data_IF_950999686130
#
_entry.id   IF_950999686130
#
_cell.length_a   1.000
_cell.length_b   1.000
_cell.length_c   1.000
_cell.angle_alpha   90.00
_cell.angle_beta   90.00
_cell.angle_gamma   90.00
#
_symmetry.space_group_name_H-M   'P 1'
#
loop_
_entity.id
_entity.type
_entity.pdbx_description
1 polymer ?
#
# COMPACT_ATOMS: atom_id res chain seq x y z
N UNK A 1 -4.32 -4.04 13.73
CA UNK A 1 -5.29 -5.43 13.42
C UNK A 1 -4.63 -6.60 13.71
N UNK A 2 -4.02 -6.92 12.23
CA UNK A 2 -3.17 -7.87 12.62
C UNK A 2 -2.07 -8.35 13.62
N UNK A 3 -1.32 -7.52 13.63
CA UNK A 3 -0.20 -8.09 14.85
C UNK A 3 -0.72 -8.03 16.25
N UNK A 4 -1.93 -7.20 16.59
CA UNK A 4 -2.80 -7.17 17.77
C UNK A 4 -3.24 -8.98 17.69
N UNK A 5 -4.09 -8.59 16.67
CA UNK A 5 -4.63 -10.59 16.64
C UNK A 5 -3.90 -11.97 17.22
N UNK A 6 -2.94 -11.41 16.51
CA UNK A 6 -1.41 -12.54 16.88
C UNK A 6 -0.76 -12.13 17.86
N UNK A 7 -0.99 -11.36 18.80
CA UNK A 7 0.15 -11.02 19.63
C UNK A 7 1.28 -9.94 19.37
N UNK A 8 1.39 -10.08 18.13
CA UNK A 8 2.98 -9.11 17.93
C UNK A 8 3.20 -7.91 17.92
N UNK A 9 4.10 -7.10 18.25
CA UNK A 9 4.67 -6.19 18.50
C UNK A 9 4.06 -5.58 17.02
N UNK A 10 3.60 -4.24 16.99
CA UNK A 10 3.86 -3.35 15.50
C UNK A 10 4.72 -2.10 16.16
N UNK A 11 5.53 -1.81 15.16
CA UNK A 11 6.37 -0.39 14.94
C UNK A 11 5.99 0.28 13.83
N UNK A 12 5.38 1.15 13.39
CA UNK A 12 4.71 1.82 12.50
C UNK A 12 5.15 3.46 12.21
N UNK A 13 7.00 3.36 11.26
CA UNK A 13 7.06 4.61 10.56
C UNK A 13 6.43 5.60 9.91
N UNK A 14 5.74 6.68 10.04
CA UNK A 14 5.08 7.04 9.36
C UNK A 14 5.85 8.82 9.48
N UNK A 15 5.50 9.50 8.10
CA UNK A 15 5.85 10.95 8.70
C UNK A 15 5.21 12.08 9.29
N UNK A 16 5.77 13.02 9.64
CA UNK A 16 5.27 13.52 10.50
C UNK A 16 3.94 14.54 10.10
N UNK A 17 4.05 14.94 8.80
CA UNK A 17 3.06 15.81 8.36
C UNK A 17 1.80 14.52 8.05
N UNK A 18 2.18 13.58 7.69
CA UNK A 18 1.06 13.00 7.73
C UNK A 18 0.47 12.06 8.59
N UNK A 19 1.33 11.98 9.89
CA UNK A 19 0.20 11.94 11.23
C UNK A 19 -0.71 12.85 11.25
N UNK A 20 -0.56 13.74 10.77
CA UNK A 20 -1.26 15.02 11.45
C UNK A 20 -2.66 15.13 10.17
N UNK A 21 -2.64 14.96 8.96
CA UNK A 21 -3.10 14.65 8.16
C UNK A 21 -3.92 13.60 8.32
N UNK A 22 -3.47 12.62 8.89
CA UNK A 22 -4.44 11.20 8.81
C UNK A 22 -4.40 10.74 10.29
N UNK A 23 -4.68 11.81 11.67
CA UNK A 23 -5.16 12.03 12.84
C UNK A 23 -5.93 10.40 13.04
N UNK A 24 -6.81 10.01 12.26
CA UNK A 24 -7.86 9.50 12.71
C UNK A 24 -7.14 7.83 12.56
N UNK A 25 -6.54 7.66 11.81
CA UNK A 25 -5.80 6.53 11.56
C UNK A 25 -4.82 6.24 12.31
N UNK A 26 -4.21 7.16 12.75
CA UNK A 26 -3.13 7.46 13.86
C UNK A 26 -3.98 6.67 15.47
N UNK A 27 -4.79 7.52 15.19
CA UNK A 27 -5.94 6.82 16.54
C UNK A 27 -5.94 5.48 16.61
N UNK A 28 -6.78 5.31 15.45
CA UNK A 28 -6.63 3.61 15.64
C UNK A 28 -5.53 2.70 15.80
N UNK A 29 -4.45 3.13 14.78
CA UNK A 29 -3.37 2.56 15.17
C UNK A 29 -2.94 1.90 16.13
N UNK A 30 -2.71 3.69 17.16
CA UNK A 30 -2.04 3.34 18.61
C UNK A 30 -3.53 2.40 19.33
N UNK A 31 -5.11 2.44 19.55
CA UNK A 31 -5.78 1.82 20.03
C UNK A 31 -5.40 0.36 19.65
N UNK A 32 -4.99 0.12 18.70
CA UNK A 32 -4.63 -1.34 18.30
C UNK A 32 -3.42 -2.13 19.41
N UNK A 33 -2.35 -1.13 20.14
CA UNK A 33 -1.14 -1.30 20.34
C UNK A 33 0.01 -1.20 19.44
N UNK A 34 0.12 -0.42 18.83
CA UNK A 34 0.55 0.05 17.44
C UNK A 34 1.48 0.92 18.04
N UNK A 35 3.32 0.76 17.95
CA UNK A 35 3.71 2.07 18.30
C UNK A 35 4.36 2.62 17.14
N UNK A 36 3.88 3.74 17.37
CA UNK A 36 4.10 5.73 16.12
C UNK A 36 5.23 6.12 16.61
N UNK A 37 6.30 5.67 14.95
CA UNK A 37 7.61 6.44 15.35
C UNK A 37 7.68 7.12 14.11
N UNK A 38 7.42 8.72 14.35
CA UNK A 38 7.47 10.00 13.64
C UNK A 38 8.68 10.10 12.89
N UNK A 39 8.71 10.60 11.51
CA UNK A 39 9.69 10.78 11.00
C UNK A 39 9.48 12.36 10.54
N UNK A 40 10.27 12.96 10.62
CA UNK A 40 10.81 14.12 10.83
C UNK A 40 11.67 14.82 9.80
N UNK A 41 12.31 13.93 9.05
CA UNK A 41 13.64 13.98 7.92
C UNK A 41 12.66 14.03 6.38
N UNK A 42 13.62 14.58 5.60
CA UNK A 42 12.92 15.06 4.40
C UNK A 42 11.47 15.87 4.17
N UNK A 43 10.85 15.49 3.51
CA UNK A 43 9.82 15.97 3.11
C UNK A 43 8.44 15.63 4.28
N UNK A 44 9.22 14.42 5.04
CA UNK A 44 8.75 14.54 6.40
C UNK A 44 6.46 13.60 5.90
N UNK A 45 7.33 12.92 4.91
CA UNK A 45 6.14 11.58 3.90
C UNK A 45 6.02 10.38 4.12
N UNK A 46 5.56 9.99 3.46
CA UNK A 46 6.02 8.34 2.66
C UNK A 46 7.12 7.82 2.51
N UNK A 47 7.80 8.66 1.68
CA UNK A 47 8.72 8.22 1.35
C UNK A 47 10.01 8.47 2.08
N UNK A 48 9.94 9.12 2.84
CA UNK A 48 11.13 9.14 4.29
C UNK A 48 10.96 8.33 5.00
N UNK A 49 9.36 7.87 5.23
CA UNK A 49 8.56 6.95 6.09
C UNK A 49 9.64 5.50 5.78
N UNK A 50 9.45 5.23 4.72
CA UNK A 50 9.90 3.83 4.08
C UNK A 50 11.47 4.01 4.31
N UNK A 51 12.42 4.93 3.80
CA UNK A 51 13.41 5.18 4.26
C UNK A 51 14.09 4.94 5.51
N UNK A 52 13.28 5.51 6.32
CA UNK A 52 13.73 5.37 7.59
C UNK A 52 13.62 4.02 8.35
N UNK A 53 11.98 2.92 7.64
CA UNK A 53 11.62 1.79 8.00
C UNK A 53 12.65 0.77 7.37
N UNK A 54 13.42 0.79 6.76
CA UNK A 54 14.39 0.05 5.60
C UNK A 54 15.74 0.47 6.54
N UNK A 55 16.45 1.72 6.93
CA UNK A 55 16.94 1.82 7.81
C UNK A 55 17.31 1.00 8.65
N UNK A 56 16.04 1.17 9.43
CA UNK A 56 15.70 0.73 11.16
C UNK A 56 16.05 -1.16 10.94
N UNK A 57 15.24 -1.58 10.13
CA UNK A 57 14.91 -2.77 9.84
C UNK A 57 16.70 -3.60 9.75
N UNK A 58 17.28 -2.78 8.96
CA UNK A 58 18.31 -3.45 8.02
C UNK A 58 19.94 -3.50 9.21
N UNK A 59 19.17 -2.42 10.13
CA UNK A 59 20.70 -2.11 11.08
C UNK A 59 20.68 -3.15 12.71
N UNK A 60 19.01 -3.10 13.69
CA UNK A 60 18.98 -3.85 14.35
C UNK A 60 18.00 -5.28 14.69
N UNK A 61 17.59 -5.54 13.61
CA UNK A 61 16.25 -6.47 13.66
C UNK A 61 16.22 -8.27 13.43
N UNK A 62 17.27 -8.47 13.53
CA UNK A 62 16.78 -9.93 12.73
C UNK A 62 15.61 -10.60 13.13
N UNK A 63 14.95 -10.35 14.04
CA UNK A 63 13.67 -11.07 14.48
C UNK A 63 12.11 -10.10 14.16
N UNK A 64 12.74 -8.90 13.21
CA UNK A 64 11.53 -7.83 12.85
C UNK A 64 10.98 -8.18 11.32
N UNK A 65 10.18 -8.45 10.98
CA UNK A 65 9.35 -8.48 9.39
C UNK A 65 9.41 -7.37 9.29
N UNK A 66 9.94 -6.64 7.61
CA UNK A 66 8.91 -5.83 6.97
C UNK A 66 7.99 -5.66 6.33
N UNK A 67 6.98 -5.41 6.84
CA UNK A 67 5.42 -5.35 5.77
C UNK A 67 5.27 -4.04 5.07
N UNK A 68 5.35 -3.98 3.88
CA UNK A 68 5.20 -3.09 3.05
C UNK A 68 4.14 -3.50 1.98
N UNK A 69 2.98 -2.27 2.21
CA UNK A 69 1.76 -2.59 1.45
C UNK A 69 1.68 -2.06 -0.24
N UNK A 70 3.09 -1.62 -0.49
CA UNK A 70 2.82 -1.06 -1.99
C UNK A 70 3.72 -1.72 -3.02
N UNK A 71 4.34 -1.72 -3.98
CA UNK A 71 5.45 -1.84 -5.12
C UNK A 71 6.76 -1.63 -5.10
N UNK A 72 7.07 -1.36 -3.93
CA UNK A 72 8.03 -0.93 -2.81
C UNK A 72 9.04 -2.20 -2.28
N UNK A 73 9.95 -2.30 -2.66
CA UNK A 73 10.98 -4.05 -2.43
C UNK A 73 11.38 -4.44 -3.38
N UNK A 74 11.23 -5.69 -2.99
CA UNK A 74 12.04 -6.88 -4.06
C UNK A 74 11.11 -7.11 -5.15
N UNK A 75 11.08 -7.80 -5.98
CA UNK A 75 10.30 -7.72 -7.29
C UNK A 75 9.01 -8.95 -7.02
N UNK A 76 9.39 -9.95 -5.81
CA UNK A 76 8.37 -10.67 -5.82
C UNK A 76 7.17 -10.35 -4.92
N UNK A 77 7.30 -8.64 -3.74
CA UNK A 77 6.66 -8.65 -3.51
C UNK A 77 5.76 -7.27 -4.29
N UNK A 78 6.56 -6.37 -5.31
CA UNK A 78 5.59 -5.95 -6.29
C UNK A 78 4.52 -6.87 -6.94
N UNK A 79 5.12 -8.43 -7.30
CA UNK A 79 4.11 -9.48 -8.20
C UNK A 79 2.71 -9.52 -6.90
N UNK A 80 3.37 -10.09 -6.41
CA UNK A 80 2.25 -10.38 -5.07
C UNK A 80 1.11 -8.77 -5.05
N UNK A 81 1.53 -7.67 -4.58
CA UNK A 81 1.09 -6.61 -4.67
C UNK A 81 -0.14 -6.76 -6.06
N UNK A 82 0.20 -6.65 -7.25
CA UNK A 82 0.25 -6.58 -8.37
C UNK A 82 -1.54 -7.64 -8.97
N UNK A 83 -0.80 -8.73 -8.14
CA UNK A 83 -1.42 -9.70 -7.91
C UNK A 83 -3.03 -9.99 -7.63
N UNK A 84 -2.52 -9.75 -6.32
CA UNK A 84 -3.77 -8.87 -5.09
C UNK A 84 -4.60 -7.96 -5.43
N UNK A 85 -4.19 -7.12 -6.04
CA UNK A 85 -5.28 -6.19 -6.88
C UNK A 85 -6.01 -6.15 -7.75
N UNK A 86 -5.34 -7.29 -8.77
CA UNK A 86 -5.66 -7.34 -10.01
C UNK A 86 -6.84 -7.86 -10.43
N UNK A 87 -7.12 -8.41 -9.31
CA UNK A 87 -8.87 -8.85 -8.94
C UNK A 87 -10.23 -8.07 -9.38
N UNK A 88 -9.78 -6.43 -8.87
CA UNK A 88 -10.00 -5.54 -9.16
C UNK A 88 -10.84 -4.70 -10.51
N UNK A 89 -9.66 -5.49 -11.55
CA UNK A 89 -9.71 -5.53 -12.80
C UNK A 89 -10.32 -6.14 -13.77
N UNK A 90 -10.06 -7.40 -12.84
CA UNK A 90 -10.94 -8.71 -13.47
C UNK A 90 -12.40 -8.31 -13.30
N UNK A 91 -13.11 -8.36 -12.27
CA UNK A 91 -14.35 -7.94 -11.75
C UNK A 91 -14.87 -6.75 -12.52
N UNK A 92 -14.25 -5.44 -12.82
CA UNK A 92 -14.13 -4.52 -13.37
C UNK A 92 -14.65 -4.59 -14.84
N UNK A 93 -13.44 -5.17 -15.60
CA UNK A 93 -14.00 -6.02 -16.81
C UNK A 93 -14.90 -6.26 -17.32
N UNK A 94 -15.17 -7.51 -16.48
CA UNK A 94 -16.39 -8.18 -16.63
C UNK A 94 -17.45 -7.79 -16.54
N UNK A 95 -18.02 -6.80 -15.53
CA UNK A 95 -19.34 -5.94 -15.40
C UNK A 95 -18.73 -5.05 -16.79
N UNK A 96 -18.00 -3.99 -17.00
CA UNK A 96 -18.14 -3.39 -18.55
C UNK A 96 -18.42 -4.51 -19.24
N UNK A 97 -18.20 -5.45 -19.53
CA UNK A 97 -18.89 -6.79 -20.55
C UNK A 97 -20.06 -7.03 -20.43
N UNK A 98 -20.68 -7.43 -19.43
CA UNK A 98 -22.01 -7.83 -18.75
C UNK A 98 -23.23 -6.40 -19.36
N UNK A 99 -22.28 -5.09 -18.69
CA UNK A 99 -23.09 -4.02 -18.80
C UNK A 99 -23.70 -3.45 -20.69
N UNK A 100 -22.64 -3.80 -20.95
CA UNK A 100 -22.48 -3.07 -22.79
C UNK A 100 -21.77 -4.35 -23.88
N UNK A 101 -22.16 -5.21 -23.33
CA UNK A 101 -22.09 -6.20 -24.29
C UNK A 101 -19.84 -6.57 -25.06
N UNK A 102 -19.40 -5.33 -24.87
CA UNK A 102 -18.34 -5.17 -25.04
C UNK A 102 -17.62 -3.81 -24.00
N UNK A 103 -15.97 -3.69 -24.28
CA UNK A 103 -15.25 -2.74 -24.04
C UNK A 103 -15.43 -1.52 -24.64
N UNK A 104 -16.07 -0.45 -24.59
CA UNK A 104 -16.53 1.09 -25.35
C UNK A 104 -15.30 1.37 -25.42
N UNK A 105 -15.17 1.87 -27.42
CA UNK A 105 -13.70 1.97 -27.58
C UNK A 105 -13.23 3.48 -27.29
N UNK A 106 -14.58 4.34 -26.57
CA UNK A 106 -14.26 5.78 -26.31
C UNK A 106 -13.78 5.61 -24.16
N UNK A 107 -13.90 4.66 -23.88
CA UNK A 107 -13.96 4.63 -22.15
C UNK A 107 -12.88 4.66 -21.85
N UNK A 108 -12.72 5.67 -20.90
CA UNK A 108 -11.68 6.41 -19.90
C UNK A 108 -11.62 5.74 -18.98
N UNK A 109 -10.16 4.63 -18.37
CA UNK A 109 -9.81 4.78 -17.16
C UNK A 109 -8.81 5.65 -16.63
N UNK A 110 -9.58 6.00 -15.19
CA UNK A 110 -8.63 6.90 -14.45
C UNK A 110 -8.70 5.93 -13.02
N UNK A 111 -7.09 6.13 -12.59
CA UNK A 111 -6.44 5.44 -11.61
C UNK A 111 -5.72 6.45 -10.56
N UNK A 112 -5.62 6.48 -9.24
CA UNK A 112 -4.96 7.30 -9.04
C UNK A 112 -3.31 6.75 -8.70
N UNK A 113 -2.64 7.17 -8.59
CA UNK A 113 -0.90 6.11 -8.74
C UNK A 113 -0.30 6.83 -7.23
N UNK A 114 0.35 6.52 -6.03
CA UNK A 114 0.26 6.53 -4.23
C UNK A 114 1.73 5.71 -4.73
N UNK A 115 1.92 4.84 -3.52
CA UNK A 115 2.67 3.70 -3.97
C UNK A 115 3.16 2.54 -4.69
N UNK A 116 1.67 2.66 -6.01
CA UNK A 116 1.70 2.10 -6.85
C UNK A 116 1.50 0.83 -7.04
N UNK A 117 0.76 0.15 -5.88
CA UNK A 117 0.18 -1.13 -6.01
C UNK A 117 -1.21 -0.82 -6.01
N UNK A 118 -1.68 -0.30 -6.33
CA UNK A 118 -3.57 0.22 -7.29
C UNK A 118 -3.03 0.07 -8.24
N UNK A 119 -2.23 1.10 -8.71
CA UNK A 119 -2.27 1.31 -10.20
C UNK A 119 -1.82 -0.14 -11.04
N UNK A 120 -0.27 -0.75 -10.66
CA UNK A 120 0.08 -1.93 -10.91
C UNK A 120 -1.37 -3.10 -11.30
N UNK A 121 -2.39 -3.61 -9.97
CA UNK A 121 -3.31 -4.19 -10.14
C UNK A 121 -4.89 -3.75 -11.16
N UNK A 122 -4.89 -2.76 -11.08
CA UNK A 122 -5.77 -1.71 -11.76
C UNK A 122 -5.39 -1.67 -13.23
N UNK A 123 -4.13 -1.72 -14.01
CA UNK A 123 -4.06 -1.40 -15.64
C UNK A 123 -3.88 -3.18 -15.83
N UNK A 124 -3.96 -4.69 -14.42
CA UNK A 124 -3.08 -5.68 -15.35
C UNK A 124 -4.31 -6.26 -16.49
N UNK A 125 -5.46 -6.03 -16.60
CA UNK A 125 -6.40 -6.13 -17.55
C UNK A 125 -6.78 -5.30 -18.53
N UNK A 126 -6.07 -4.11 -18.69
CA UNK A 126 -6.09 -3.48 -19.59
C UNK A 126 -5.26 -2.86 -20.03
N UNK A 127 -3.78 -3.53 -19.67
CA UNK A 127 -2.79 -3.06 -20.87
C UNK A 127 -2.16 -3.25 -22.55
N UNK A 128 -3.42 -4.50 -22.44
CA UNK A 128 -3.02 -5.42 -24.00
C UNK A 128 -4.29 -4.57 -25.00
N UNK A 129 -5.05 -3.51 -24.53
CA UNK A 129 -6.55 -2.99 -24.80
C UNK A 129 -6.08 -1.74 -26.03
#
# INVERSE_FOLDING_TARGET
MAAAKFNLKCKIFMGAKDIERQSINVFSMRSYGADIVPVNSGSQTLVDAVSECMRWWTSENEDAHMCVGSTVGPTIFVKIGAWSTAQISREMKKQVIDEFGEVPRDMKLINCVGGGSSAAGFWNEWIDY
#
